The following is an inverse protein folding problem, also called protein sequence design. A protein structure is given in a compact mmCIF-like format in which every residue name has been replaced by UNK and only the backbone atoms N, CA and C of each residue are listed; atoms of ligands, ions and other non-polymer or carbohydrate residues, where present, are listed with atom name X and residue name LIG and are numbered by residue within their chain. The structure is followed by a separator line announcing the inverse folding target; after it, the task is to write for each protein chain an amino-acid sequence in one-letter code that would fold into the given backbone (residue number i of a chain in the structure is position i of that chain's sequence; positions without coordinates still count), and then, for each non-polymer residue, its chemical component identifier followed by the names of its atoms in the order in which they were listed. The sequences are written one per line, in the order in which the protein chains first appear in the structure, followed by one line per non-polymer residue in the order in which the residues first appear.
data_IF_859427959893
#
_entry.id   IF_859427959893
#
_cell.length_a   1.000
_cell.length_b   1.000
_cell.length_c   1.000
_cell.angle_alpha   90.00
_cell.angle_beta   90.00
_cell.angle_gamma   90.00
#
_symmetry.space_group_name_H-M   'P 1'
#
loop_
_entity.id
_entity.type
_entity.pdbx_description
1 polymer ?
#
# COMPACT_ATOMS: atom_id res chain seq x y z
N UNK A 1 -1.43 -5.09 -21.97
CA UNK A 1 -2.46 -6.41 -20.81
C UNK A 1 -2.46 -5.49 -19.66
N UNK A 2 -4.02 -5.24 -18.83
CA UNK A 2 -3.42 -4.45 -17.24
C UNK A 2 -2.29 -5.51 -16.67
N UNK A 3 -1.47 -4.74 -15.75
CA UNK A 3 -0.67 -5.31 -14.57
C UNK A 3 -1.74 -5.47 -13.25
N UNK A 4 -2.84 -6.90 -13.53
CA UNK A 4 -3.44 -6.87 -12.55
C UNK A 4 -2.75 -8.39 -12.12
N UNK A 5 -1.65 -7.79 -11.44
CA UNK A 5 -1.00 -9.24 -10.76
C UNK A 5 -2.18 -10.31 -10.19
N UNK A 6 -2.31 -11.48 -10.45
CA UNK A 6 -3.18 -12.00 -9.61
C UNK A 6 -2.22 -12.71 -8.27
N UNK A 7 -2.73 -13.50 -7.25
CA UNK A 7 -1.71 -13.95 -6.26
C UNK A 7 -2.29 -15.29 -6.35
N UNK A 8 -4.29 -15.45 -6.18
CA UNK A 8 -4.48 -16.79 -6.12
C UNK A 8 -5.37 -17.14 -7.48
N UNK A 9 -5.85 -18.46 -8.20
CA UNK A 9 -7.20 -18.36 -8.92
C UNK A 9 -8.04 -19.10 -7.12
N UNK A 10 -9.39 -18.61 -7.48
CA UNK A 10 -10.26 -18.51 -6.56
C UNK A 10 -11.37 -20.14 -6.35
N UNK A 11 -11.11 -20.40 -7.60
CA UNK A 11 -11.91 -21.75 -8.13
C UNK A 11 -11.10 -22.86 -8.04
N UNK A 12 -9.42 -22.64 -8.13
CA UNK A 12 -8.89 -24.06 -7.65
C UNK A 12 -7.97 -23.91 -6.62
N UNK A 13 -8.40 -22.61 -5.91
CA UNK A 13 -7.85 -23.07 -4.45
C UNK A 13 -6.37 -22.75 -4.41
N UNK A 14 -5.38 -22.34 -5.89
CA UNK A 14 -4.13 -22.07 -5.55
C UNK A 14 -3.42 -21.00 -5.96
N UNK A 15 -2.19 -21.13 -5.66
CA UNK A 15 -1.28 -19.43 -6.24
C UNK A 15 -1.13 -19.71 -7.38
N UNK A 16 -1.18 -18.64 -7.96
CA UNK A 16 -0.75 -18.28 -9.50
C UNK A 16 0.23 -17.12 -9.82
N UNK A 17 1.07 -17.67 -8.69
CA UNK A 17 2.52 -16.59 -8.61
C UNK A 17 3.51 -16.97 -9.86
N UNK A 18 3.63 -18.64 -9.99
CA UNK A 18 4.40 -19.01 -11.14
C UNK A 18 4.19 -18.34 -12.34
N UNK A 19 4.09 -17.46 -13.36
CA UNK A 19 3.95 -16.42 -14.16
C UNK A 19 5.07 -16.06 -14.96
N UNK A 20 4.98 -15.28 -16.24
CA UNK A 20 5.81 -14.67 -16.97
C UNK A 20 5.78 -13.78 -16.30
N UNK A 21 4.53 -12.48 -16.03
CA UNK A 21 4.52 -11.52 -15.15
C UNK A 21 5.22 -10.92 -13.94
N UNK A 22 4.65 -12.55 -12.98
CA UNK A 22 5.19 -12.75 -11.89
C UNK A 22 6.90 -12.26 -11.47
N UNK A 23 7.12 -13.12 -12.95
CA UNK A 23 8.80 -13.03 -12.92
C UNK A 23 9.81 -12.37 -13.77
N UNK A 24 8.56 -11.26 -14.31
CA UNK A 24 9.35 -9.81 -14.88
C UNK A 24 9.33 -8.76 -13.53
N UNK A 25 8.45 -8.66 -12.88
CA UNK A 25 8.23 -8.24 -11.51
C UNK A 25 9.45 -8.43 -10.80
N UNK A 26 9.90 -10.01 -10.39
CA UNK A 26 11.04 -10.05 -9.50
C UNK A 26 12.45 -9.80 -10.32
N UNK A 27 11.82 -9.80 -11.22
CA UNK A 27 13.38 -9.50 -12.01
C UNK A 27 13.65 -7.86 -11.95
N UNK A 28 13.01 -7.00 -11.87
CA UNK A 28 12.67 -5.67 -11.85
C UNK A 28 13.13 -5.20 -10.40
N UNK A 29 12.62 -5.97 -9.83
CA UNK A 29 12.95 -5.43 -8.04
C UNK A 29 14.17 -6.02 -8.11
N UNK A 30 14.74 -7.08 -8.63
CA UNK A 30 16.05 -7.52 -8.01
C UNK A 30 17.16 -6.79 -8.65
N UNK A 31 16.39 -6.39 -10.28
CA UNK A 31 17.43 -5.20 -10.79
C UNK A 31 17.80 -3.98 -9.98
N UNK A 32 16.89 -3.60 -8.96
CA UNK A 32 16.76 -2.19 -8.70
C UNK A 32 17.83 -2.43 -7.00
N UNK A 33 17.97 -3.62 -6.76
CA UNK A 33 18.61 -3.53 -5.80
C UNK A 33 20.20 -3.83 -5.99
N UNK A 34 20.03 -4.89 -7.62
CA UNK A 34 21.58 -5.48 -7.53
C UNK A 34 22.38 -3.87 -8.66
N UNK A 35 21.58 -2.71 -9.20
CA UNK A 35 21.99 -1.49 -9.40
C UNK A 35 22.13 -0.62 -8.40
N UNK A 36 21.99 -0.65 -6.95
CA UNK A 36 21.83 0.37 -5.59
C UNK A 36 21.20 0.94 -6.02
N UNK A 37 19.43 0.81 -6.66
CA UNK A 37 19.13 1.89 -7.30
C UNK A 37 18.05 2.20 -5.68
N UNK A 38 17.82 1.43 -5.04
CA UNK A 38 16.72 1.12 -3.69
C UNK A 38 17.81 0.94 -2.41
N UNK A 39 17.54 2.11 -1.76
CA UNK A 39 18.75 1.09 -0.10
C UNK A 39 18.26 -0.14 0.04
N UNK A 40 19.53 -0.81 0.90
CA UNK A 40 19.29 -2.09 1.02
C UNK A 40 19.18 -2.36 2.69
N UNK A 41 19.07 -3.42 3.16
CA UNK A 41 18.60 -4.07 4.68
C UNK A 41 19.76 -3.16 5.51
N UNK A 42 20.81 -3.28 4.99
CA UNK A 42 22.33 -2.97 5.63
C UNK A 42 21.95 -1.33 5.93
N UNK A 43 21.81 -0.56 4.92
CA UNK A 43 21.63 0.95 4.71
C UNK A 43 20.06 1.31 5.90
N UNK A 44 19.09 0.69 5.75
CA UNK A 44 17.95 0.93 6.83
C UNK A 44 18.50 0.64 8.16
N UNK A 45 19.04 -0.58 8.76
CA UNK A 45 19.93 -0.63 10.00
C UNK A 45 20.19 0.54 10.37
N UNK A 46 21.93 1.51 9.40
CA UNK A 46 22.25 2.28 9.64
C UNK A 46 21.80 3.48 10.37
N UNK A 47 20.39 3.97 10.23
CA UNK A 47 19.63 5.22 10.53
C UNK A 47 18.41 4.91 11.87
N UNK A 48 18.56 3.67 12.24
CA UNK A 48 17.46 3.54 13.63
C UNK A 48 17.93 4.25 14.52
N UNK A 49 18.98 5.11 14.69
CA UNK A 49 19.58 5.52 16.38
C UNK A 49 18.76 6.74 16.82
N UNK A 50 18.06 7.64 15.49
CA UNK A 50 18.14 9.02 15.58
C UNK A 50 16.71 9.37 15.57
N UNK A 51 15.96 8.71 15.20
CA UNK A 51 14.56 8.93 14.66
C UNK A 51 14.08 9.55 12.94
N UNK A 52 15.83 10.06 12.23
CA UNK A 52 15.32 10.79 11.27
C UNK A 52 15.54 8.93 9.97
N UNK A 53 14.81 8.94 9.36
CA UNK A 53 14.79 8.77 8.21
C UNK A 53 15.62 8.51 7.06
N UNK A 54 16.11 7.35 6.01
CA UNK A 54 17.23 7.97 4.82
C UNK A 54 16.81 9.12 4.02
N UNK A 55 15.83 9.21 3.61
CA UNK A 55 15.03 11.13 3.03
C UNK A 55 15.57 11.97 3.83
N UNK A 56 14.82 12.07 5.19
CA UNK A 56 15.15 13.47 6.47
C UNK A 56 16.81 13.67 6.36
N UNK A 57 17.84 12.64 5.96
CA UNK A 57 18.64 12.36 6.67
C UNK A 57 19.90 12.61 5.14
N UNK A 58 19.11 12.79 4.10
CA UNK A 58 19.53 13.22 2.64
C UNK A 58 20.64 11.77 2.10
N UNK A 59 20.37 10.52 2.71
CA UNK A 59 20.99 9.88 1.95
C UNK A 59 20.44 9.01 0.83
N UNK A 60 18.83 9.41 0.53
CA UNK A 60 18.16 8.81 -0.36
C UNK A 60 17.65 10.30 -1.32
N UNK A 61 18.08 10.06 -2.47
CA UNK A 61 16.96 11.11 -2.80
C UNK A 61 15.06 11.33 -3.15
N UNK A 62 14.53 10.34 -3.21
CA UNK A 62 13.24 9.67 -3.33
C UNK A 62 12.80 9.10 -1.94
N UNK A 63 11.72 9.01 -1.69
CA UNK A 63 11.11 8.10 -0.66
C UNK A 63 9.50 8.09 -1.40
N UNK A 64 9.18 6.76 -0.80
CA UNK A 64 7.89 6.51 -0.95
C UNK A 64 7.22 6.64 0.33
N UNK A 65 5.76 7.29 0.20
CA UNK A 65 5.62 7.76 1.80
C UNK A 65 4.08 8.35 1.42
N UNK A 66 3.20 7.86 2.83
CA UNK A 66 2.31 8.24 2.30
C UNK A 66 1.39 9.88 2.74
N UNK A 67 0.20 10.04 2.96
CA UNK A 67 -0.13 11.31 3.42
C UNK A 67 -0.04 11.96 4.73
N UNK A 68 0.23 10.98 5.60
CA UNK A 68 0.39 11.02 7.16
C UNK A 68 2.23 11.78 7.08
N UNK A 69 3.30 11.14 6.46
CA UNK A 69 4.69 11.07 6.45
C UNK A 69 4.30 12.53 5.85
N UNK A 70 3.63 13.23 5.58
CA UNK A 70 4.15 14.87 5.55
C UNK A 70 4.06 15.46 6.51
N UNK A 71 3.33 14.71 7.62
CA UNK A 71 3.66 14.57 9.42
C UNK A 71 5.06 15.18 10.01
N UNK A 72 5.86 13.73 9.12
CA UNK A 72 7.17 14.49 9.88
C UNK A 72 8.03 14.86 9.41
N UNK A 73 7.78 15.14 7.88
CA UNK A 73 8.55 16.49 6.56
C UNK A 73 8.05 17.90 7.76
N UNK A 74 7.10 17.93 7.84
CA UNK A 74 6.53 19.33 8.83
C UNK A 74 7.40 19.59 9.95
N UNK A 75 7.06 18.70 10.59
CA UNK A 75 7.66 18.43 12.03
C UNK A 75 9.23 18.59 11.82
N UNK A 76 10.06 18.18 11.05
CA UNK A 76 11.45 17.82 10.95
C UNK A 76 12.21 19.54 10.66
N UNK A 77 11.16 20.35 9.53
CA UNK A 77 11.42 21.70 9.78
C UNK A 77 10.98 22.29 11.17
N UNK A 78 10.73 22.39 11.70
CA UNK A 78 10.12 22.74 13.05
C UNK A 78 11.33 22.36 14.62
N UNK A 79 11.62 20.97 14.47
CA UNK A 79 12.99 20.66 15.07
C UNK A 79 14.36 20.74 14.30
N UNK A 80 14.26 21.52 13.14
CA UNK A 80 15.76 22.11 12.52
C UNK A 80 16.51 23.17 13.56
N UNK A 81 16.54 23.25 14.95
CA UNK A 81 17.26 23.99 15.63
C UNK A 81 18.80 22.98 15.61
N UNK A 82 18.57 21.89 14.89
CA UNK A 82 19.93 21.13 14.59
C UNK A 82 20.77 22.03 13.25
N UNK A 83 21.75 22.75 13.04
CA UNK A 83 22.27 23.42 11.94
C UNK A 83 22.83 22.14 11.03
N UNK A 84 23.25 21.04 11.85
CA UNK A 84 23.38 19.60 10.42
C UNK A 84 22.38 18.73 9.71
N UNK A 85 20.63 19.15 10.79
CA UNK A 85 19.87 18.96 10.20
C UNK A 85 19.55 20.16 8.97
N UNK A 86 19.59 20.35 7.73
CA UNK A 86 19.72 21.17 6.95
C UNK A 86 18.06 20.78 6.82
N UNK A 87 17.56 21.95 6.33
CA UNK A 87 15.71 21.87 6.28
C UNK A 87 15.80 21.32 4.69
N UNK A 88 15.46 20.41 4.95
CA UNK A 88 15.08 19.09 3.96
C UNK A 88 14.26 20.32 2.88
N UNK A 89 14.99 20.72 1.28
CA UNK A 89 14.13 21.13 0.49
C UNK A 89 13.42 19.45 -0.56
N UNK A 90 11.91 19.72 -0.27
CA UNK A 90 11.33 18.30 -0.51
C UNK A 90 9.90 18.90 -1.37
N UNK A 91 9.80 18.11 -2.83
CA UNK A 91 8.75 18.11 -3.27
C UNK A 91 8.26 16.76 -3.10
N UNK A 92 6.38 17.07 -3.69
CA UNK A 92 5.45 15.45 -4.04
C UNK A 92 5.59 15.56 -5.21
N UNK A 93 5.58 14.29 -5.80
CA UNK A 93 5.06 14.13 -7.20
C UNK A 93 4.49 12.46 -7.20
N UNK A 94 3.55 12.47 -8.19
CA UNK A 94 3.03 11.27 -8.02
C UNK A 94 3.76 9.78 -8.64
N UNK A 95 3.13 8.50 -7.53
CA UNK A 95 3.97 7.66 -8.11
C UNK A 95 4.66 7.29 -9.56
N UNK A 96 5.50 6.61 -9.92
CA UNK A 96 5.63 6.35 -11.28
C UNK A 96 4.93 5.67 -11.63
N UNK A 97 4.49 6.13 -13.18
CA UNK A 97 3.30 5.16 -14.05
C UNK A 97 3.66 3.89 -14.59
N UNK A 98 2.49 2.97 -14.38
CA UNK A 98 2.43 1.92 -15.06
C UNK A 98 2.64 1.63 -16.46
N UNK A 99 3.40 1.78 -17.46
CA UNK A 99 3.03 2.18 -18.89
C UNK A 99 2.19 1.91 -19.51
N UNK A 100 1.62 0.56 -19.31
CA UNK A 100 0.30 -0.04 -19.49
C UNK A 100 -0.67 0.20 -19.68
N UNK A 101 -0.85 1.30 -18.08
CA UNK A 101 -2.03 1.78 -17.07
C UNK A 101 -1.64 3.35 -17.02
N UNK A 102 -1.08 4.07 -17.57
CA UNK A 102 -0.09 5.66 -16.85
C UNK A 102 -1.77 6.39 -16.23
N UNK A 103 -2.67 5.57 -15.67
CA UNK A 103 -3.85 6.65 -15.57
C UNK A 103 -4.20 6.20 -13.91
N UNK A 104 -3.64 5.24 -14.12
CA UNK A 104 -4.19 4.19 -12.82
C UNK A 104 -3.03 4.37 -11.40
N UNK A 105 -3.16 4.90 -10.49
CA UNK A 105 -2.23 5.20 -9.33
C UNK A 105 -2.46 4.06 -8.38
N UNK A 106 -0.72 3.45 -8.11
CA UNK A 106 -1.32 2.67 -6.60
C UNK A 106 -1.17 3.39 -5.19
N UNK A 107 -1.40 2.57 -4.20
CA UNK A 107 -1.19 3.58 -2.98
C UNK A 107 -2.21 4.40 -2.60
N UNK A 108 -3.59 4.17 -3.43
CA UNK A 108 -4.64 5.20 -3.26
C UNK A 108 -5.57 3.79 -2.11
N UNK A 109 -5.85 4.40 -1.08
CA UNK A 109 -7.27 3.42 -0.50
C UNK A 109 -8.20 4.08 0.13
N UNK A 110 -9.39 3.68 -0.20
CA UNK A 110 -10.97 4.63 -0.17
C UNK A 110 -10.91 3.97 1.11
N UNK A 111 -11.11 5.31 2.33
CA UNK A 111 -11.79 4.65 3.60
C UNK A 111 -12.95 5.83 3.69
N UNK A 112 -13.62 4.95 4.98
CA UNK A 112 -14.99 5.36 5.24
C UNK A 112 -16.31 5.61 4.20
N UNK A 113 -15.73 4.44 3.28
CA UNK A 113 -17.05 4.70 2.65
C UNK A 113 -18.40 3.90 3.11
N UNK A 114 -19.42 4.97 2.56
CA UNK A 114 -21.06 4.17 3.11
C UNK A 114 -21.47 3.69 2.25
N UNK A 115 -22.14 2.54 2.38
CA UNK A 115 -23.29 2.07 1.73
C UNK A 115 -24.85 1.70 2.25
N UNK A 116 -25.50 1.80 1.06
CA UNK A 116 -27.02 1.52 1.57
C UNK A 116 -26.98 0.07 1.33
N UNK A 117 -27.66 -0.87 2.16
CA UNK A 117 -27.68 -2.26 1.88
C UNK A 117 -29.23 -2.19 0.98
N UNK A 118 -29.38 -3.21 -0.28
CA UNK A 118 -30.10 -3.10 -1.22
C UNK A 118 -31.42 -3.87 -0.65
N UNK A 119 -31.41 -4.31 0.72
CA UNK A 119 -32.67 -5.21 1.64
C UNK A 119 -32.86 -3.69 2.50
N UNK A 120 -32.33 -3.06 2.23
CA UNK A 120 -32.55 -1.74 4.02
C UNK A 120 -34.07 -2.01 3.91
N UNK A 121 -34.38 -1.70 4.87
CA UNK A 121 -36.06 -1.30 5.39
C UNK A 121 -36.26 0.09 5.75
N UNK A 122 -35.47 1.05 5.55
CA UNK A 122 -35.78 2.76 5.70
C UNK A 122 -34.53 3.59 4.65
N UNK A 123 -34.81 3.08 3.44
CA UNK A 123 -33.76 3.50 2.49
C UNK A 123 -33.58 4.63 2.39
N UNK A 124 -34.86 5.71 2.94
CA UNK A 124 -34.78 7.12 2.85
C UNK A 124 -34.10 8.07 3.99
N UNK A 125 -34.29 7.34 4.77
CA UNK A 125 -33.77 7.92 6.14
C UNK A 125 -32.25 7.35 5.96
N UNK A 126 -32.00 6.08 5.57
CA UNK A 126 -30.07 5.73 5.46
C UNK A 126 -29.84 7.10 3.98
N UNK A 127 -30.43 7.45 3.43
CA UNK A 127 -29.72 8.26 2.60
C UNK A 127 -29.61 9.32 2.69
N UNK A 128 -30.33 9.73 3.67
CA UNK A 128 -30.51 10.86 4.53
C UNK A 128 -29.27 11.47 5.45
N UNK A 129 -28.77 10.19 5.98
CA UNK A 129 -27.84 10.18 6.96
C UNK A 129 -26.75 10.04 6.17
N UNK A 130 -26.23 9.31 5.02
CA UNK A 130 -25.50 9.35 4.25
C UNK A 130 -24.91 10.62 3.57
N UNK A 131 -26.18 11.80 3.14
CA UNK A 131 -25.72 12.83 2.82
C UNK A 131 -25.09 13.77 3.63
N UNK A 132 -25.68 13.49 4.89
CA UNK A 132 -25.45 14.76 6.18
C UNK A 132 -23.57 14.37 6.36
N UNK A 133 -23.71 13.09 6.66
CA UNK A 133 -22.35 12.64 6.49
C UNK A 133 -21.61 13.07 5.69
N UNK A 134 -21.47 12.81 4.40
CA UNK A 134 -20.91 13.48 3.05
C UNK A 134 -21.23 15.21 3.25
N UNK A 135 -21.94 15.29 3.82
CA UNK A 135 -22.41 17.20 3.39
C UNK A 135 -20.76 18.54 3.70
N UNK A 136 -21.18 19.21 3.30
CA UNK A 136 -19.96 20.65 3.50
C UNK A 136 -19.16 20.44 5.16
N UNK A 137 -20.11 21.10 6.00
CA UNK A 137 -20.26 21.35 7.32
C UNK A 137 -19.72 19.67 7.64
N UNK A 138 -19.53 19.05 7.77
CA UNK A 138 -18.93 17.75 7.80
C UNK A 138 -17.63 17.00 7.41
N UNK A 139 -17.64 17.85 6.17
CA UNK A 139 -16.13 17.43 5.48
C UNK A 139 -14.84 18.45 5.88
N UNK A 140 -15.57 20.21 6.37
CA UNK A 140 -14.63 20.97 7.08
C UNK A 140 -13.87 20.02 8.10
N UNK A 141 -14.81 19.39 8.86
CA UNK A 141 -14.10 19.07 9.63
C UNK A 141 -13.15 17.49 9.65
N UNK A 142 -13.28 17.26 8.75
CA UNK A 142 -12.61 16.08 8.45
C UNK A 142 -11.67 16.78 7.65
N UNK A 143 -11.21 17.38 6.99
CA UNK A 143 -10.30 18.25 6.11
C UNK A 143 -9.17 18.54 6.63
N UNK A 144 -9.27 18.79 8.41
CA UNK A 144 -8.06 18.74 9.18
C UNK A 144 -7.23 17.16 9.55
N UNK A 145 -7.67 16.34 9.14
CA UNK A 145 -7.55 14.99 9.56
C UNK A 145 -5.83 15.38 8.92
N UNK A 146 -5.28 14.78 9.36
CA UNK A 146 -3.16 14.69 9.24
C UNK A 146 -2.99 13.07 8.51
N UNK A 147 -3.98 12.12 8.44
CA UNK A 147 -4.25 10.80 7.87
C UNK A 147 -4.70 10.72 6.36
N UNK A 148 -6.05 11.74 6.97
CA UNK A 148 -7.07 11.05 5.75
C UNK A 148 -7.38 12.45 4.86
N UNK A 149 -7.18 12.36 3.63
CA UNK A 149 -7.98 13.40 2.91
C UNK A 149 -8.95 13.68 2.20
N UNK A 150 -9.66 14.65 2.25
CA UNK A 150 -10.58 15.13 1.59
C UNK A 150 -11.14 14.66 0.38
N UNK A 151 -12.50 13.90 0.04
CA UNK A 151 -13.40 13.74 -0.94
C UNK A 151 -13.33 14.74 -2.04
N UNK A 152 -13.66 15.70 -1.09
CA UNK A 152 -13.99 17.17 -2.09
C UNK A 152 -13.05 18.07 -2.39
N UNK A 153 -12.90 18.24 -3.62
CA UNK A 153 -12.06 18.92 -4.44
C UNK A 153 -12.14 20.72 -3.69
N UNK A 154 -13.20 21.39 -3.13
CA UNK A 154 -13.17 22.42 -2.25
C UNK A 154 -12.12 23.04 -1.38
N UNK A 155 -11.95 21.23 -1.17
CA UNK A 155 -11.58 21.27 0.65
C UNK A 155 -10.05 21.10 0.30
N UNK A 156 -9.52 20.37 -0.68
CA UNK A 156 -8.24 20.40 -1.17
C UNK A 156 -7.25 20.94 -1.02
N UNK A 157 -6.04 21.26 0.12
CA UNK A 157 -5.55 22.89 -0.04
C UNK A 157 -3.81 22.27 0.71
N UNK A 158 -2.77 22.58 0.73
CA UNK A 158 -1.99 22.41 1.10
C UNK A 158 -1.80 22.01 2.84
N UNK A 159 -1.56 21.33 4.08
CA UNK A 159 -1.25 20.98 5.06
C UNK A 159 -0.36 22.36 5.50
N UNK A 160 -1.13 23.24 6.75
CA UNK A 160 -0.13 23.90 7.75
C UNK A 160 0.78 25.32 7.04
N UNK A 161 0.16 25.43 5.97
CA UNK A 161 1.10 26.55 4.92
C UNK A 161 2.06 25.77 4.09
N UNK A 162 2.27 25.02 3.90
CA UNK A 162 3.48 24.04 4.07
C UNK A 162 3.36 24.66 2.23
N UNK A 163 4.26 24.55 0.95
CA UNK A 163 4.18 24.56 -0.29
C UNK A 163 4.34 23.14 -0.58
N UNK A 164 3.28 22.39 -1.32
CA UNK A 164 3.42 21.47 -2.24
C UNK A 164 1.94 21.13 -2.97
N UNK A 165 1.56 20.82 -4.00
CA UNK A 165 0.71 20.05 -4.61
C UNK A 165 0.31 19.51 -4.08
N UNK A 166 -1.34 19.81 -3.65
CA UNK A 166 -1.91 18.68 -2.97
C UNK A 166 -2.82 17.76 -3.95
N UNK A 167 -2.94 18.49 -5.25
CA UNK A 167 -3.86 17.79 -6.44
C UNK A 167 -2.76 16.28 -7.25
N UNK A 168 -0.96 16.28 -6.79
CA UNK A 168 -0.87 15.30 -6.59
C UNK A 168 -1.11 13.61 -6.60
N UNK A 169 -1.97 13.68 -5.29
CA UNK A 169 -2.15 12.91 -4.74
C UNK A 169 -3.43 12.42 -5.31
N UNK A 170 -4.44 13.08 -5.90
CA UNK A 170 -5.51 12.99 -6.82
C UNK A 170 -4.87 13.38 -8.66
N UNK A 171 -4.41 12.89 -8.83
CA UNK A 171 -3.77 13.11 -9.83
C UNK A 171 -4.07 11.85 -10.73
N UNK A 172 -4.29 10.37 -10.07
CA UNK A 172 -4.70 9.06 -10.84
C UNK A 172 -5.79 8.38 -9.87
N UNK A 173 -6.17 7.75 -10.95
CA UNK A 173 -7.54 6.42 -10.41
C UNK A 173 -7.13 5.67 -9.52
N UNK A 174 -7.49 5.24 -8.39
CA UNK A 174 -7.38 4.11 -7.64
C UNK A 174 -7.40 2.78 -8.70
N UNK A 175 -6.29 2.03 -8.31
CA UNK A 175 -6.70 0.40 -9.12
C UNK A 175 -8.10 -0.11 -8.31
N UNK A 176 -8.73 -0.40 -9.92
CA UNK A 176 -10.04 -1.24 -9.22
C UNK A 176 -9.87 -2.30 -8.20
N UNK A 177 -10.49 -2.18 -6.79
CA UNK A 177 -10.76 -3.42 -6.19
C UNK A 177 -10.58 -4.81 -6.57
N UNK A 178 -9.79 -5.87 -6.75
CA UNK A 178 -9.83 -6.88 -7.39
C UNK A 178 -11.07 -7.60 -6.58
N UNK A 179 -11.84 -7.82 -7.72
CA UNK A 179 -13.46 -8.61 -6.77
C UNK A 179 -13.01 -9.95 -5.78
N UNK A 180 -12.14 -11.00 -6.78
CA UNK A 180 -11.55 -12.01 -6.57
C UNK A 180 -11.43 -12.16 -4.92
N UNK A 181 -10.04 -10.83 -4.39
CA UNK A 181 -9.92 -11.00 -3.29
C UNK A 181 -10.85 -10.74 -2.08
N UNK A 182 -11.86 -9.97 -2.67
CA UNK A 182 -13.41 -9.49 -1.30
C UNK A 182 -13.64 -11.09 -1.40
N UNK A 183 -14.30 -11.79 -2.34
CA UNK A 183 -15.01 -12.88 -2.00
C UNK A 183 -14.20 -13.79 -1.16
N UNK A 184 -12.92 -14.24 -1.72
CA UNK A 184 -12.09 -15.01 -1.12
C UNK A 184 -11.53 -14.81 0.70
N UNK A 185 -11.46 -13.25 0.97
CA UNK A 185 -11.50 -12.66 2.35
C UNK A 185 -13.07 -12.80 2.51
N UNK A 186 -13.88 -12.90 2.63
CA UNK A 186 -15.35 -13.19 3.28
C UNK A 186 -15.25 -14.96 3.33
N UNK A 187 -15.07 -15.52 2.51
CA UNK A 187 -15.03 -17.04 2.72
C UNK A 187 -14.32 -17.28 3.43
N UNK A 188 -13.09 -17.27 3.53
CA UNK A 188 -11.91 -17.85 4.58
C UNK A 188 -11.04 -17.17 5.34
N UNK A 189 -10.98 -17.76 6.89
CA UNK A 189 -11.32 -16.66 7.89
C UNK A 189 -9.28 -16.41 7.72
N UNK A 190 -8.35 -16.55 6.87
CA UNK A 190 -7.14 -16.20 6.77
C UNK A 190 -6.14 -16.34 5.83
N UNK A 191 -6.04 -15.88 4.80
CA UNK A 191 -5.09 -16.30 3.57
C UNK A 191 -3.65 -15.56 3.61
N UNK A 192 -3.07 -14.92 4.90
CA UNK A 192 -2.22 -14.59 5.12
C UNK A 192 -0.89 -15.73 5.01
N UNK A 193 -1.00 -16.43 5.24
CA UNK A 193 -0.12 -17.16 5.63
C UNK A 193 0.54 -17.95 4.15
N UNK A 194 0.22 -18.19 3.27
CA UNK A 194 0.15 -18.54 1.82
C UNK A 194 0.99 -17.04 1.09
N UNK A 195 0.52 -16.24 0.90
CA UNK A 195 0.85 -14.86 0.45
C UNK A 195 2.75 -14.06 1.09
N UNK A 196 2.44 -14.11 2.77
CA UNK A 196 3.81 -13.97 3.37
C UNK A 196 5.12 -15.13 2.75
N UNK A 197 4.87 -16.28 2.27
CA UNK A 197 5.86 -17.13 2.10
C UNK A 197 6.94 -16.07 0.61
N UNK A 198 6.37 -15.48 0.17
CA UNK A 198 6.32 -14.49 -1.05
C UNK A 198 7.95 -13.33 -0.53
N UNK A 199 7.72 -12.84 0.37
CA UNK A 199 9.07 -12.53 1.10
C UNK A 199 9.98 -12.88 1.01
N UNK A 200 10.34 -13.59 2.03
CA UNK A 200 11.34 -14.22 2.32
C UNK A 200 12.17 -14.93 1.23
N UNK A 201 11.05 -15.72 -0.04
CA UNK A 201 11.46 -16.26 -0.86
C UNK A 201 11.72 -15.19 -2.03
N UNK A 202 11.39 -13.71 -2.11
CA UNK A 202 11.97 -12.70 -2.59
C UNK A 202 13.26 -12.34 -2.23
N UNK A 203 13.60 -12.13 -1.40
CA UNK A 203 14.58 -11.77 -0.48
C UNK A 203 16.24 -12.88 -0.66
N UNK A 204 15.36 -14.06 -0.65
CA UNK A 204 16.74 -15.33 -1.49
C UNK A 204 16.91 -15.35 -2.84
N UNK A 205 16.04 -14.79 -3.50
CA UNK A 205 16.33 -14.43 -4.87
C UNK A 205 16.89 -13.46 -4.81
N UNK A 206 16.79 -12.33 -4.21
CA UNK A 206 17.82 -10.78 -4.67
C UNK A 206 19.36 -11.23 -3.88
N UNK A 207 19.37 -12.09 -3.00
CA UNK A 207 20.50 -12.35 -2.52
C UNK A 207 21.20 -13.02 -3.09
N UNK A 208 20.83 -13.86 -4.38
CA UNK A 208 21.09 -14.81 -5.21
C UNK A 208 21.57 -16.25 -4.76
N UNK A 209 20.86 -16.63 -3.72
CA UNK A 209 20.82 -17.93 -3.34
C UNK A 209 19.74 -19.11 -3.96
N UNK A 210 18.88 -18.34 -4.68
CA UNK A 210 18.18 -19.16 -5.57
C UNK A 210 18.07 -17.92 -6.62
N UNK A 211 17.25 -19.23 -7.69
CA UNK A 211 16.85 -18.53 -9.11
C UNK A 211 15.52 -17.77 -8.70
N UNK A 212 15.30 -16.35 -9.76
CA UNK A 212 13.76 -16.19 -9.45
C UNK A 212 12.55 -17.51 -9.86
N UNK A 213 12.94 -18.22 -10.79
CA UNK A 213 11.90 -19.08 -11.31
C UNK A 213 11.89 -19.97 -10.44
N UNK A 214 13.04 -20.65 -9.68
CA UNK A 214 12.73 -21.52 -8.29
C UNK A 214 11.89 -21.21 -7.04
N UNK A 215 12.69 -20.01 -7.13
CA UNK A 215 11.27 -19.21 -5.95
C UNK A 215 10.06 -18.78 -5.94
N UNK A 216 9.82 -18.44 -7.38
CA UNK A 216 8.21 -18.51 -7.41
C UNK A 216 7.50 -19.92 -7.90
N UNK A 217 8.14 -20.93 -8.08
CA UNK A 217 7.87 -21.76 -8.30
C UNK A 217 7.91 -22.45 -7.23
N UNK A 218 8.29 -22.58 -5.79
CA UNK A 218 8.67 -23.28 -4.67
C UNK A 218 7.37 -22.02 -4.00
N UNK A 219 7.30 -20.98 -4.02
CA UNK A 219 6.05 -20.07 -3.58
C UNK A 219 4.56 -20.29 -4.23
N UNK A 220 4.43 -20.67 -5.39
CA UNK A 220 3.07 -21.76 -6.07
C UNK A 220 3.11 -22.99 -4.83
N UNK A 221 4.09 -23.48 -5.21
CA UNK A 221 3.89 -24.84 -4.67
C UNK A 221 3.26 -25.27 -3.22
N UNK A 222 4.33 -24.55 -2.12
CA UNK A 222 4.22 -24.18 -0.77
C UNK A 222 3.06 -23.63 -0.02
N UNK A 223 2.47 -22.23 -0.57
CA UNK A 223 1.39 -21.46 -1.03
C UNK A 223 0.17 -21.99 -1.00
N UNK A 224 -0.03 -22.46 -2.35
CA UNK A 224 -1.17 -23.78 -2.55
C UNK A 224 -1.77 -24.64 -2.26
N UNK A 225 -0.55 -25.48 -1.07
CA UNK A 225 -0.60 -26.56 -0.27
C UNK A 225 -1.11 -25.97 1.36
N UNK A 226 -0.95 -24.29 1.52
CA UNK A 226 -1.28 -23.84 2.77
C UNK A 226 -2.73 -23.44 2.56
N UNK A 227 -2.78 -22.65 1.57
CA UNK A 227 -4.37 -22.55 1.19
C UNK A 227 -5.42 -23.84 1.20
N UNK A 228 -4.78 -25.09 0.90
CA UNK A 228 -5.64 -26.09 0.46
C UNK A 228 -5.82 -26.68 1.92
N UNK A 229 -4.18 -26.68 2.62
CA UNK A 229 -4.58 -26.80 4.56
C UNK A 229 -5.97 -25.87 5.18
N UNK A 230 -5.65 -23.81 5.27
CA UNK A 230 -6.61 -23.37 5.38
C UNK A 230 -7.88 -23.64 5.42
N UNK A 231 -8.05 -23.88 3.84
CA UNK A 231 -9.68 -24.44 3.31
C UNK A 231 -9.98 -25.90 4.24
N UNK A 232 -9.43 -26.62 4.31
CA UNK A 232 -9.18 -27.87 4.72
C UNK A 232 -9.75 -27.97 6.70
N UNK A 233 -8.98 -26.54 7.71
CA UNK A 233 -9.24 -26.40 8.89
C UNK A 233 -8.88 -24.74 8.95
N UNK A 234 -10.09 -24.15 8.53
CA UNK A 234 -10.22 -22.59 9.02
C UNK A 234 -10.04 -22.59 10.35
N UNK A 235 -9.80 -23.19 11.22
CA UNK A 235 -10.12 -22.53 12.87
C UNK A 235 -8.61 -22.60 13.43
N UNK A 236 -8.13 -23.60 12.97
CA UNK A 236 -6.32 -23.46 12.98
C UNK A 236 -5.44 -22.23 12.38
N UNK A 237 -6.01 -21.80 11.53
CA UNK A 237 -6.04 -19.93 11.11
C UNK A 237 -7.06 -19.21 11.39
N UNK A 238 -7.37 -19.23 12.26
CA UNK A 238 -9.05 -18.22 12.58
C UNK A 238 -7.94 -17.22 13.16
N UNK A 239 -6.90 -16.73 13.83
CA UNK A 239 -5.96 -16.05 14.59
C UNK A 239 -5.53 -15.57 14.04
N UNK A 240 -5.43 -14.03 13.22
CA UNK A 240 -4.20 -13.89 13.15
C UNK A 240 -5.20 -12.10 13.22
N UNK A 241 -5.35 -11.52 14.37
CA UNK A 241 -5.99 -10.33 15.25
C UNK A 241 -4.60 -9.17 14.59
N UNK A 242 -4.36 -9.01 12.72
CA UNK A 242 -4.38 -7.70 13.03
C UNK A 242 -4.01 -7.73 11.02
N UNK A 243 -4.68 -7.70 10.77
CA UNK A 243 -5.84 -7.37 9.37
C UNK A 243 -5.95 -5.44 9.21
N UNK A 244 -5.85 -5.12 10.27
CA UNK A 244 -5.66 -3.38 10.60
C UNK A 244 -4.18 -3.44 10.77
N UNK A 245 -3.52 -4.23 10.14
CA UNK A 245 -2.11 -3.66 9.49
C UNK A 245 -1.70 -2.53 8.68
N UNK A 246 -1.42 -1.59 9.28
CA UNK A 246 -1.49 -0.11 8.25
C UNK A 246 -0.64 -0.41 6.72
N UNK A 247 -0.92 0.13 5.42
CA UNK A 247 0.05 1.04 4.73
C UNK A 247 -0.08 1.96 5.64
N UNK A 248 0.43 2.12 6.26
CA UNK A 248 1.06 3.57 6.94
C UNK A 248 2.41 3.44 6.82
N UNK A 249 3.05 4.04 6.34
CA UNK A 249 4.57 4.34 5.71
C UNK A 249 4.35 5.39 4.52
#
# INVERSE_FOLDING_TARGET
MLLQLKLFDKQAWTMIVDTPQWNRVWTDVAGLYAGRVVPSQEDLASVSGDGADLFMTGRVAMAVGGYEYLSDLLAAKAYAKNPKLRALDWEVVPLPAIPENPDIGSGLTLNGLMAIGAKARNPRDAWAFVRYNNSLEVSKLGARSTYRMPARKSLIKPRDGASYDPGVFYARRPVALQADWSELYWATPNLAPAYELGGPLLQDAIGGKRTIAAALAEWQASGTALMKQIKANPDAYANGSDFGGGWGG
#
